data_IF_668290734621
#
_entry.id   IF_668290734621
#
_cell.length_a   1.000
_cell.length_b   1.000
_cell.length_c   1.000
_cell.angle_alpha   90.00
_cell.angle_beta   90.00
_cell.angle_gamma   90.00
#
_symmetry.space_group_name_H-M   'P 1'
#
loop_
_entity.id
_entity.type
_entity.pdbx_description
1 polymer ?
#
# COMPACT_ATOMS: atom_id res chain seq x y z
N UNK A 1 63.54 -27.64 -7.75
CA UNK A 1 61.76 -27.75 -7.59
C UNK A 1 61.13 -26.60 -6.70
N UNK A 2 60.66 -25.81 -7.24
CA UNK A 2 59.84 -24.93 -6.47
C UNK A 2 58.28 -25.32 -6.91
N UNK A 3 57.69 -25.34 -5.06
CA UNK A 3 56.53 -25.19 -5.39
C UNK A 3 55.89 -24.01 -5.99
N UNK A 4 54.16 -24.33 -6.48
CA UNK A 4 53.37 -23.07 -7.58
C UNK A 4 52.71 -23.30 -6.29
N UNK A 5 52.60 -22.23 -5.64
CA UNK A 5 51.14 -21.20 -4.73
C UNK A 5 49.82 -21.11 -5.75
N UNK A 6 49.01 -21.93 -5.40
CA UNK A 6 47.23 -21.61 -6.24
C UNK A 6 46.85 -20.94 -5.40
N UNK A 7 46.24 -19.17 -6.02
CA UNK A 7 45.48 -18.60 -5.77
C UNK A 7 44.34 -18.77 -5.88
N UNK A 8 43.59 -19.48 -4.96
CA UNK A 8 41.63 -18.84 -4.78
C UNK A 8 41.47 -17.78 -5.30
N UNK A 9 41.00 -17.38 -6.16
CA UNK A 9 39.82 -16.28 -6.38
C UNK A 9 38.65 -16.96 -5.69
N UNK A 10 38.16 -16.02 -4.31
CA UNK A 10 37.12 -15.84 -3.79
C UNK A 10 36.22 -14.90 -4.33
N UNK A 11 35.26 -15.88 -5.07
CA UNK A 11 34.03 -14.74 -5.73
C UNK A 11 33.32 -14.74 -4.63
N UNK A 12 32.87 -13.69 -4.56
CA UNK A 12 31.83 -12.84 -3.82
C UNK A 12 30.54 -13.01 -4.43
N UNK A 13 29.47 -14.04 -4.00
CA UNK A 13 28.18 -13.90 -4.53
C UNK A 13 27.14 -12.93 -3.51
N UNK A 14 27.11 -11.35 -4.26
CA UNK A 14 26.01 -10.81 -3.89
C UNK A 14 25.02 -11.03 -3.96
N UNK A 15 23.82 -11.52 -2.94
CA UNK A 15 22.75 -12.00 -2.68
C UNK A 15 22.14 -10.31 -2.72
N UNK A 16 21.51 -10.53 -3.95
CA UNK A 16 20.46 -8.62 -3.75
C UNK A 16 19.26 -9.47 -3.21
N UNK A 17 19.18 -9.03 -2.13
CA UNK A 17 17.79 -9.11 -1.19
C UNK A 17 16.62 -8.56 -2.18
N UNK A 18 15.93 -8.77 -2.45
CA UNK A 18 14.93 -8.38 -2.76
C UNK A 18 14.27 -8.29 -1.33
N UNK A 19 14.18 -6.46 -1.22
CA UNK A 19 13.36 -6.64 0.44
C UNK A 19 11.80 -6.86 0.01
N UNK A 20 11.29 -7.94 0.30
CA UNK A 20 9.48 -8.15 0.57
C UNK A 20 9.61 -7.48 1.69
N UNK A 21 8.61 -6.53 1.51
CA UNK A 21 8.24 -5.64 2.72
C UNK A 21 7.34 -6.92 3.16
N UNK A 22 7.62 -7.77 5.09
CA UNK A 22 6.26 -8.04 5.21
C UNK A 22 5.13 -7.33 5.98
N UNK A 23 3.90 -8.29 5.74
CA UNK A 23 2.66 -7.31 5.85
C UNK A 23 3.11 -7.13 7.85
N UNK A 24 2.45 -6.07 8.35
CA UNK A 24 2.74 -5.42 9.40
C UNK A 24 1.40 -5.54 10.01
N UNK A 25 0.18 -5.90 9.25
CA UNK A 25 -1.00 -5.61 9.92
C UNK A 25 -1.95 -6.65 9.29
N UNK A 26 -2.61 -7.33 9.48
CA UNK A 26 -4.17 -7.70 8.65
C UNK A 26 -5.50 -6.64 9.02
N UNK A 27 -5.96 -6.21 8.09
CA UNK A 27 -6.99 -5.22 7.53
C UNK A 27 -8.42 -6.76 7.30
N UNK A 28 -9.40 -6.64 8.12
CA UNK A 28 -10.84 -7.59 7.69
C UNK A 28 -11.62 -6.27 7.85
N UNK A 29 -12.37 -6.61 6.97
CA UNK A 29 -13.57 -5.85 6.00
C UNK A 29 -14.50 -6.16 4.56
N UNK A 30 -15.60 -6.58 4.65
CA UNK A 30 -16.59 -7.08 4.50
C UNK A 30 -16.57 -8.30 3.94
N UNK A 31 -15.83 -8.64 5.04
CA UNK A 31 -15.91 -10.42 5.03
C UNK A 31 -14.17 -11.17 4.31
N UNK A 32 -13.92 -9.98 3.82
CA UNK A 32 -12.38 -10.30 3.64
C UNK A 32 -11.44 -9.99 3.98
N UNK A 33 -9.94 -10.61 4.24
CA UNK A 33 -8.82 -10.16 4.99
C UNK A 33 -7.39 -9.87 4.01
N UNK A 34 -7.19 -8.42 4.34
CA UNK A 34 -6.23 -8.07 3.43
C UNK A 34 -4.70 -8.14 4.41
N UNK A 35 -3.51 -8.96 3.95
CA UNK A 35 -1.95 -8.48 4.71
C UNK A 35 -1.68 -7.26 4.48
N UNK A 36 -1.52 -6.29 5.42
CA UNK A 36 -1.04 -5.12 4.77
C UNK A 36 0.18 -4.46 5.03
N UNK A 37 0.64 -3.43 4.59
CA UNK A 37 1.92 -2.68 5.17
C UNK A 37 0.95 -1.38 5.98
N UNK A 38 1.92 -0.93 6.92
CA UNK A 38 1.09 0.38 7.69
C UNK A 38 2.13 1.53 7.11
N UNK A 39 1.28 2.73 6.54
CA UNK A 39 2.12 3.98 6.22
C UNK A 39 1.54 4.79 7.51
N UNK A 40 2.17 4.88 8.53
CA UNK A 40 2.25 5.78 9.74
C UNK A 40 2.65 7.21 9.99
N UNK A 41 4.27 7.10 9.25
CA UNK A 41 4.80 8.33 8.92
C UNK A 41 4.51 8.88 7.52
N UNK A 42 4.88 10.45 7.33
CA UNK A 42 4.32 11.21 6.80
C UNK A 42 4.97 10.65 5.01
N UNK A 43 6.69 10.50 5.20
CA UNK A 43 7.48 9.48 4.28
C UNK A 43 6.56 8.27 4.25
N UNK A 44 6.93 7.73 4.29
CA UNK A 44 5.30 6.02 3.81
C UNK A 44 4.73 7.01 3.18
N UNK A 45 3.50 7.27 3.67
CA UNK A 45 2.29 7.49 2.81
C UNK A 45 2.76 8.75 1.97
N UNK A 46 3.50 9.43 1.87
CA UNK A 46 4.01 10.28 0.85
C UNK A 46 4.20 9.27 -0.72
N UNK A 47 5.29 8.30 0.01
CA UNK A 47 5.56 7.03 -1.24
C UNK A 47 4.28 5.87 -1.50
N UNK A 48 3.40 5.62 -0.41
CA UNK A 48 2.59 4.74 -0.98
C UNK A 48 2.95 2.79 -1.28
N UNK A 49 1.90 2.97 -2.29
CA UNK A 49 2.21 1.55 -3.30
C UNK A 49 2.54 1.84 -4.64
N UNK A 50 3.09 3.48 -4.76
CA UNK A 50 3.89 3.57 -6.22
C UNK A 50 5.08 3.32 -6.57
N UNK A 51 5.12 3.11 -7.80
CA UNK A 51 6.28 2.40 -8.70
C UNK A 51 6.00 0.61 -8.88
N UNK A 52 4.97 0.59 -7.60
CA UNK A 52 4.91 -0.91 -8.24
C UNK A 52 4.28 -1.59 -9.35
N UNK A 53 4.86 -2.42 -10.15
CA UNK A 53 3.70 -3.08 -11.29
C UNK A 53 2.73 -4.49 -11.04
N UNK A 54 2.72 -4.77 -9.69
CA UNK A 54 1.46 -5.24 -9.04
C UNK A 54 1.61 -5.51 -7.63
N UNK A 55 0.15 -5.32 -6.80
CA UNK A 55 0.10 -5.58 -5.93
C UNK A 55 -0.66 -6.99 -5.58
N UNK A 56 -0.09 -8.21 -5.22
CA UNK A 56 -0.47 -9.21 -5.22
C UNK A 56 -1.99 -9.44 -4.41
N UNK A 57 -2.97 -10.08 -4.88
CA UNK A 57 -4.32 -10.12 -4.13
C UNK A 57 -4.14 -10.57 -2.44
N UNK A 58 -5.30 -10.26 -1.90
CA UNK A 58 -4.54 -10.10 -0.37
C UNK A 58 -4.48 -9.59 0.00
N UNK A 59 -3.47 -8.90 -0.17
CA UNK A 59 -2.28 -7.53 0.21
C UNK A 59 -2.70 -6.38 -0.12
N UNK A 60 -2.28 -5.25 0.69
CA UNK A 60 -3.05 -3.84 0.57
C UNK A 60 -1.16 -2.79 1.47
N UNK A 61 -1.96 -1.95 1.55
CA UNK A 61 -1.46 -0.75 2.17
C UNK A 61 -2.64 -0.20 3.10
N UNK A 62 -2.46 0.33 4.74
CA UNK A 62 -3.37 0.78 5.65
C UNK A 62 -2.20 1.99 5.87
N UNK A 63 -2.77 3.28 4.98
CA UNK A 63 -2.21 4.65 5.52
C UNK A 63 -3.12 5.17 7.28
N UNK A 64 -2.77 5.17 8.00
CA UNK A 64 -3.09 5.51 9.44
C UNK A 64 -2.42 7.24 9.66
N UNK A 65 -4.16 7.76 10.07
CA UNK A 65 -3.65 9.56 9.78
C UNK A 65 -3.08 9.99 11.21
N UNK A 66 -2.14 10.38 11.67
CA UNK A 66 -2.42 11.20 12.57
C UNK A 66 -3.11 12.28 13.27
N UNK A 67 -4.07 12.87 12.37
CA UNK A 67 -5.03 13.30 13.01
C UNK A 67 -6.23 13.07 12.43
N UNK A 68 -7.28 12.86 12.75
CA UNK A 68 -9.09 12.64 11.65
C UNK A 68 -9.44 14.01 11.34
N UNK A 69 -9.15 13.96 9.72
CA UNK A 69 -9.85 15.25 8.78
C UNK A 69 -10.05 14.73 7.61
N UNK A 70 -10.25 15.92 6.59
CA UNK A 70 -11.20 15.15 5.06
C UNK A 70 -9.13 14.96 4.67
N UNK A 71 -9.27 13.94 4.60
CA UNK A 71 -7.67 13.60 3.70
C UNK A 71 -7.88 13.34 2.09
N UNK A 72 -6.79 13.65 1.66
CA UNK A 72 -6.27 13.08 -0.04
C UNK A 72 -5.54 12.17 -0.17
N UNK A 73 -5.93 11.90 -1.02
CA UNK A 73 -4.98 10.67 -2.02
C UNK A 73 -5.08 10.83 -3.10
N UNK A 74 -3.89 10.67 -4.30
CA UNK A 74 -3.57 10.61 -5.36
C UNK A 74 -3.21 9.35 -6.32
N UNK A 75 -3.33 9.32 -7.53
CA UNK A 75 -2.68 7.49 -8.24
C UNK A 75 -1.12 8.15 -8.89
N UNK A 76 -0.80 9.30 -8.50
CA UNK A 76 0.68 10.15 -8.98
C UNK A 76 1.46 8.44 -9.37
N UNK A 77 2.01 8.47 -10.27
CA UNK A 77 3.12 6.97 -10.05
C UNK A 77 3.00 5.80 -9.89
N UNK A 78 1.14 5.83 -9.49
CA UNK A 78 0.89 4.24 -9.14
C UNK A 78 0.98 3.39 -10.81
N UNK A 79 1.20 2.72 -11.32
CA UNK A 79 0.92 1.69 -12.33
C UNK A 79 -0.33 0.36 -12.60
N UNK A 80 -0.70 0.35 -11.47
CA UNK A 80 -2.20 -0.43 -11.68
C UNK A 80 -3.49 0.33 -10.90
N UNK A 81 -4.67 -0.24 -11.14
CA UNK A 81 -5.80 0.53 -10.37
C UNK A 81 -5.90 -0.01 -9.14
N UNK A 82 -6.03 0.76 -8.20
CA UNK A 82 -6.50 0.40 -6.98
C UNK A 82 -7.87 0.51 -6.23
N UNK A 83 -8.43 -0.53 -5.51
CA UNK A 83 -9.54 -0.10 -4.95
C UNK A 83 -9.32 0.58 -3.49
N UNK A 84 -10.20 1.43 -3.17
CA UNK A 84 -9.36 2.27 -1.71
C UNK A 84 -11.17 2.46 -0.97
N UNK A 85 -10.75 2.12 0.68
CA UNK A 85 -11.62 2.68 1.18
C UNK A 85 -11.35 3.61 2.43
N UNK A 86 -11.67 4.62 2.58
CA UNK A 86 -12.13 5.73 3.24
C UNK A 86 -12.46 5.21 4.59
N UNK A 87 -11.95 5.27 6.26
CA UNK A 87 -11.79 4.49 7.06
C UNK A 87 -12.24 5.52 8.37
N UNK A 88 -12.98 5.88 9.33
CA UNK A 88 -13.39 6.77 10.17
C UNK A 88 -13.63 5.84 11.90
N UNK A 89 -12.32 5.80 12.47
CA UNK A 89 -12.42 4.78 13.54
C UNK A 89 -12.19 3.65 13.24
N UNK A 90 -13.50 2.56 13.23
CA UNK A 90 -13.77 1.12 12.97
C UNK A 90 -14.82 1.28 12.21
N UNK A 91 -15.03 2.11 10.84
CA UNK A 91 -16.13 1.71 10.01
C UNK A 91 -15.87 2.83 8.77
N UNK A 92 -16.38 2.35 7.16
CA UNK A 92 -15.89 2.59 6.14
C UNK A 92 -16.99 3.79 6.14
N UNK A 93 -16.76 4.59 5.48
CA UNK A 93 -17.40 6.00 5.24
C UNK A 93 -17.22 6.60 4.00
N UNK A 94 -16.50 5.46 2.77
CA UNK A 94 -16.28 5.59 1.33
C UNK A 94 -15.56 5.12 0.69
N UNK A 95 -16.01 4.18 -0.34
CA UNK A 95 -15.41 3.19 -1.22
C UNK A 95 -15.39 3.92 -2.76
N UNK A 96 -13.98 3.22 -3.49
CA UNK A 96 -13.62 4.01 -4.89
C UNK A 96 -12.74 2.93 -5.51
N UNK A 97 -13.02 2.98 -6.39
CA UNK A 97 -11.85 2.51 -7.96
C UNK A 97 -11.15 3.78 -8.39
N UNK A 98 -9.59 3.52 -8.07
CA UNK A 98 -9.43 4.66 -8.78
C UNK A 98 -8.03 4.24 -9.67
N UNK A 99 -8.13 4.88 -11.13
CA UNK A 99 -7.29 4.44 -12.14
C UNK A 99 -5.80 4.95 -11.68
N UNK A 100 -4.90 4.51 -12.61
CA UNK A 100 -3.63 5.23 -12.90
C UNK A 100 -3.45 6.60 -13.16
N UNK A 101 -2.78 7.56 -12.50
CA UNK A 101 -2.26 8.42 -13.12
C UNK A 101 -1.12 8.62 -14.38
N UNK A 102 -1.54 8.58 -15.36
CA UNK A 102 0.16 8.64 -16.63
C UNK A 102 0.44 9.78 -16.71
N UNK A 103 -0.32 10.89 -16.53
CA UNK A 103 0.35 12.32 -16.51
C UNK A 103 2.05 12.44 -16.07
N UNK A 104 2.52 13.10 -17.43
CA UNK A 104 3.94 13.39 -17.34
C UNK A 104 4.25 14.47 -15.67
N UNK A 105 3.46 14.97 -15.98
CA UNK A 105 3.49 16.07 -14.57
C UNK A 105 2.44 15.76 -13.25
N UNK A 106 2.68 14.74 -12.38
CA UNK A 106 2.31 14.22 -11.93
C UNK A 106 1.49 15.41 -10.65
N UNK A 107 1.96 16.52 -10.79
CA UNK A 107 0.88 17.62 -9.67
C UNK A 107 -0.10 17.50 -10.39
N UNK A 108 -0.41 17.31 -12.03
CA UNK A 108 -1.54 17.45 -12.28
C UNK A 108 -2.66 16.43 -12.32
N UNK A 109 -2.24 15.04 -11.17
CA UNK A 109 -3.10 14.27 -11.09
C UNK A 109 -4.00 14.70 -10.36
N UNK A 110 -5.53 13.88 -10.78
CA UNK A 110 -6.71 14.48 -10.12
C UNK A 110 -6.21 14.00 -8.41
N UNK A 111 -6.94 14.18 -7.35
CA UNK A 111 -7.19 13.88 -5.76
C UNK A 111 -8.50 13.37 -5.54
N UNK A 112 -8.53 12.48 -5.16
CA UNK A 112 -9.56 11.74 -4.33
C UNK A 112 -9.84 12.17 -3.36
N UNK A 113 -10.80 13.28 -2.64
CA UNK A 113 -10.68 13.45 -1.45
C UNK A 113 -11.83 12.69 -0.25
N UNK A 114 -11.40 12.38 1.26
CA UNK A 114 -12.71 11.55 1.62
C UNK A 114 -13.85 12.28 1.78
N UNK A 115 -14.77 11.20 1.77
CA UNK A 115 -15.75 12.14 1.95
C UNK A 115 -16.64 12.55 2.98
N UNK A 116 -16.06 12.62 4.47
CA UNK A 116 -15.88 13.08 5.67
C UNK A 116 -14.67 13.01 6.46
N UNK A 117 -14.35 12.95 7.47
CA UNK A 117 -13.33 13.61 8.19
C UNK A 117 -12.55 12.02 8.39
N UNK A 118 -11.68 11.15 7.82
CA UNK A 118 -11.29 9.87 8.06
C UNK A 118 -9.81 9.85 9.19
N UNK A 119 -9.88 8.48 9.95
CA UNK A 119 -8.84 8.15 10.53
C UNK A 119 -7.98 7.33 9.79
N UNK A 120 -7.99 6.56 8.79
CA UNK A 120 -7.78 5.72 8.02
C UNK A 120 -7.94 5.79 6.42
N UNK A 121 -7.02 4.91 5.72
CA UNK A 121 -7.40 4.86 4.31
C UNK A 121 -6.79 3.49 3.68
N UNK A 122 -7.51 2.56 3.88
CA UNK A 122 -6.96 1.28 3.20
C UNK A 122 -6.95 0.97 1.25
N UNK A 123 -5.57 0.74 0.56
CA UNK A 123 -5.87 0.69 -0.68
C UNK A 123 -5.47 -0.84 -1.08
N UNK A 124 -5.77 -1.10 -1.53
CA UNK A 124 -5.71 -2.79 -2.24
C UNK A 124 -5.90 -2.72 -3.55
N UNK A 125 -5.60 -4.01 -4.30
CA UNK A 125 -5.87 -3.96 -5.66
C UNK A 125 -7.30 -3.85 -6.00
N UNK A 126 -7.37 -3.32 -7.28
CA UNK A 126 -8.90 -3.05 -7.52
C UNK A 126 -9.34 -4.45 -8.12
N UNK A 127 -11.04 -4.15 -7.27
CA UNK A 127 -12.00 -5.29 -7.88
C UNK A 127 -12.34 -6.00 -6.17
N UNK A 128 -10.79 -5.72 -5.37
CA UNK A 128 -11.07 -6.73 -4.34
C UNK A 128 -12.09 -6.04 -3.09
N UNK A 129 -12.61 -4.61 -3.18
CA UNK A 129 -13.21 -4.42 -2.26
C UNK A 129 -14.86 -4.09 -2.93
N UNK A 130 -15.05 -4.81 -4.31
CA UNK A 130 -16.64 -4.88 -4.89
C UNK A 130 -17.68 -5.11 -3.85
N UNK A 131 -17.67 -6.18 -2.86
CA UNK A 131 -18.82 -6.08 -1.69
C UNK A 131 -18.83 -5.73 -0.62
N UNK A 132 -17.65 -4.24 -0.31
CA UNK A 132 -17.72 -3.54 0.41
C UNK A 132 -18.41 -2.42 0.67
N UNK A 133 -19.30 -2.04 1.56
CA UNK A 133 -19.95 -0.83 1.40
C UNK A 133 -19.78 0.32 2.37
N UNK A 134 -20.04 1.48 2.59
CA UNK A 134 -20.17 2.63 3.61
C UNK A 134 -21.19 2.01 4.73
N UNK A 135 -20.46 1.81 6.18
CA UNK A 135 -21.08 1.56 6.75
C UNK A 135 -20.52 0.38 7.72
N UNK A 136 -19.66 -0.84 6.73
CA UNK A 136 -18.89 -1.61 7.31
C UNK A 136 -17.63 -1.71 8.13
N UNK A 137 -17.57 -2.97 9.08
CA UNK A 137 -16.87 -1.95 10.41
C UNK A 137 -15.48 -3.30 10.12
N UNK A 138 -14.85 -2.30 10.29
CA UNK A 138 -12.96 -2.61 9.72
C UNK A 138 -12.72 -3.37 11.21
N UNK A 139 -12.05 -4.37 11.13
CA UNK A 139 -11.23 -4.62 12.56
C UNK A 139 -9.65 -4.68 11.92
N UNK A 140 -8.73 -4.15 12.62
CA UNK A 140 -7.16 -4.28 12.80
C UNK A 140 -6.59 -5.52 13.36
N UNK A 141 -6.31 -6.05 12.72
CA UNK A 141 -5.03 -7.13 13.65
C UNK A 141 -3.61 -6.27 13.44
N UNK A 142 -2.87 -6.32 14.35
CA UNK A 142 -1.61 -6.49 14.55
C UNK A 142 -0.69 -7.64 14.57
N UNK A 143 0.45 -8.19 14.17
CA UNK A 143 0.69 -9.68 14.59
C UNK A 143 1.28 -10.08 16.11
#
# INVERSE_FOLDING_TARGET
MKPRRATALGGVLILSACSTQQPEATVEVGGEAFAVEVADTANEQKEGLAGREEIPAGTGMLFQFAERAEHQMWMAGMQVPLDVAWIDDDAVIGVATLDPCTEVDQTTCPRSTAPGPATALLEVPAGALADVTVGDVVALREP
#
